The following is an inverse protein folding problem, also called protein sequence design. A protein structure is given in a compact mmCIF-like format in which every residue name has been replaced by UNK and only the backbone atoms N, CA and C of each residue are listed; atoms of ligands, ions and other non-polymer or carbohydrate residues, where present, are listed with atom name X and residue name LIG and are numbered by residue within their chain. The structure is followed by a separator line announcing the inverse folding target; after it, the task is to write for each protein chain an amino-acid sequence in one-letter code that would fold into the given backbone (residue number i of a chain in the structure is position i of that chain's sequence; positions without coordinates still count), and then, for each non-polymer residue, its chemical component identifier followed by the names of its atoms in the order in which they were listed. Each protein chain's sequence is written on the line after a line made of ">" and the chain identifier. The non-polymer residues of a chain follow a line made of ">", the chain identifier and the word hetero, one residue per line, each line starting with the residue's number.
data_IF_814610658506
#
_entry.id   IF_814610658506
#
_cell.length_a   1.000
_cell.length_b   1.000
_cell.length_c   1.000
_cell.angle_alpha   90.00
_cell.angle_beta   90.00
_cell.angle_gamma   90.00
#
_symmetry.space_group_name_H-M   'P 1'
#
loop_
_entity.id
_entity.type
_entity.pdbx_description
1 polymer ?
#
# COMPACT_ATOMS: atom_id res chain seq x y z
N UNK A 1 -8.48 -34.49 63.80
CA UNK A 1 -7.64 -33.28 63.48
C UNK A 1 -7.04 -33.08 62.30
N UNK A 2 -7.77 -32.35 61.59
CA UNK A 2 -6.84 -31.67 60.20
C UNK A 2 -7.93 -31.39 59.02
N UNK A 3 -8.45 -29.72 59.61
CA UNK A 3 -9.47 -28.78 58.47
C UNK A 3 -8.37 -28.40 57.25
N UNK A 4 -9.00 -28.61 56.27
CA UNK A 4 -8.67 -27.43 55.12
C UNK A 4 -9.70 -27.13 54.46
N UNK A 5 -9.63 -25.88 54.54
CA UNK A 5 -10.63 -24.54 54.10
C UNK A 5 -10.65 -24.52 52.35
N UNK A 6 -12.08 -24.49 51.97
CA UNK A 6 -12.16 -24.17 50.66
C UNK A 6 -12.72 -22.50 50.71
N UNK A 7 -11.68 -21.60 49.99
CA UNK A 7 -12.13 -20.31 49.60
C UNK A 7 -13.17 -20.51 48.31
N UNK A 8 -14.26 -19.87 48.47
CA UNK A 8 -15.14 -19.51 47.38
C UNK A 8 -15.03 -18.37 46.30
N UNK A 9 -14.26 -18.46 44.89
CA UNK A 9 -14.19 -17.23 44.54
C UNK A 9 -15.45 -16.84 43.79
N UNK A 10 -15.45 -15.42 44.27
CA UNK A 10 -17.00 -14.87 43.17
C UNK A 10 -16.27 -14.09 42.16
N UNK A 11 -17.31 -14.53 41.03
CA UNK A 11 -17.14 -14.06 39.63
C UNK A 11 -17.09 -12.27 39.19
N UNK A 12 -15.91 -11.91 38.31
CA UNK A 12 -15.42 -10.27 38.24
C UNK A 12 -16.80 -10.33 37.40
N UNK A 13 -17.38 -9.33 37.36
CA UNK A 13 -18.59 -8.79 36.24
C UNK A 13 -18.20 -7.97 35.26
N UNK A 14 -18.01 -8.40 33.54
CA UNK A 14 -17.76 -7.40 32.99
C UNK A 14 -18.21 -6.22 32.47
N UNK A 15 -17.72 -5.20 33.20
CA UNK A 15 -18.11 -3.96 32.72
C UNK A 15 -18.26 -3.48 31.35
N UNK A 16 -19.61 -2.90 30.58
CA UNK A 16 -19.45 -2.32 29.24
C UNK A 16 -18.96 -0.98 29.49
N UNK A 17 -17.51 -0.89 28.46
CA UNK A 17 -17.25 0.04 28.38
C UNK A 17 -17.67 0.86 26.67
N UNK A 18 -18.67 1.93 26.92
CA UNK A 18 -18.96 3.18 25.69
C UNK A 18 -17.72 3.71 25.34
N UNK A 19 -16.91 3.68 24.55
CA UNK A 19 -15.80 4.45 24.10
C UNK A 19 -16.81 5.54 23.27
N UNK A 20 -16.37 6.91 24.14
CA UNK A 20 -16.59 8.33 23.43
C UNK A 20 -15.99 8.46 22.29
N UNK A 21 -16.98 9.24 21.10
CA UNK A 21 -16.19 10.01 19.78
C UNK A 21 -15.19 10.95 20.38
N UNK A 22 -14.35 11.38 19.94
CA UNK A 22 -13.81 12.73 19.95
C UNK A 22 -13.24 13.19 18.15
N UNK A 23 -13.85 14.52 18.19
CA UNK A 23 -13.59 14.64 16.70
C UNK A 23 -12.05 15.50 16.69
N UNK A 24 -11.56 15.41 15.48
CA UNK A 24 -10.41 16.48 14.86
C UNK A 24 -9.14 17.38 15.71
N UNK A 25 -8.30 17.08 15.35
CA UNK A 25 -6.94 17.80 15.70
C UNK A 25 -5.75 17.14 15.61
N UNK A 26 -4.88 16.62 15.07
CA UNK A 26 -3.63 16.29 14.66
C UNK A 26 -3.70 14.41 15.74
N UNK A 27 -3.36 13.78 14.54
CA UNK A 27 -3.21 12.24 14.61
C UNK A 27 -2.03 12.27 15.74
N UNK A 28 -1.80 12.13 17.08
CA UNK A 28 -0.49 11.92 17.89
C UNK A 28 -0.83 10.45 17.62
N UNK A 29 -0.28 9.45 16.74
CA UNK A 29 0.06 7.70 16.97
C UNK A 29 0.77 7.87 18.83
N UNK A 30 -0.21 7.78 19.25
CA UNK A 30 0.25 7.15 20.94
C UNK A 30 -0.27 5.71 20.39
N UNK A 31 0.69 4.55 20.85
CA UNK A 31 0.24 3.16 21.45
C UNK A 31 -0.41 3.53 22.58
N UNK A 32 -1.30 2.25 23.08
CA UNK A 32 -2.16 2.43 24.64
C UNK A 32 -0.70 2.29 25.68
N UNK A 33 0.61 1.95 24.79
CA UNK A 33 1.58 1.96 25.85
C UNK A 33 2.19 3.09 26.24
N UNK A 34 2.33 4.24 25.59
CA UNK A 34 2.74 5.75 25.62
C UNK A 34 4.04 5.68 25.15
N UNK A 35 4.34 4.66 24.02
CA UNK A 35 5.46 4.63 23.21
C UNK A 35 5.33 5.70 22.02
N UNK A 36 6.10 6.39 21.30
CA UNK A 36 6.43 6.93 20.30
C UNK A 36 5.79 5.98 19.00
N UNK A 37 4.88 6.06 18.60
CA UNK A 37 4.39 5.11 17.26
C UNK A 37 5.79 5.21 16.56
N UNK A 38 5.74 4.28 15.94
CA UNK A 38 6.81 3.64 14.76
C UNK A 38 5.91 4.34 13.59
N UNK A 39 6.97 5.32 12.72
CA UNK A 39 6.55 5.56 11.57
C UNK A 39 7.10 5.19 10.30
N UNK A 40 6.41 4.95 9.35
CA UNK A 40 7.10 4.42 8.21
C UNK A 40 6.25 6.13 6.95
N UNK A 41 7.07 5.51 5.67
CA UNK A 41 7.28 6.59 4.65
C UNK A 41 6.67 5.84 3.29
N UNK A 42 6.33 6.08 2.53
CA UNK A 42 5.81 5.47 1.14
C UNK A 42 5.46 6.39 0.46
N UNK A 43 5.04 6.24 -1.19
CA UNK A 43 5.17 6.74 -1.90
C UNK A 43 3.05 6.42 -2.92
N UNK A 44 2.38 6.96 -3.13
CA UNK A 44 1.34 6.35 -3.94
C UNK A 44 1.87 7.01 -5.46
N UNK A 45 1.84 6.36 -6.22
CA UNK A 45 1.89 6.81 -7.50
C UNK A 45 0.34 6.43 -8.53
N UNK A 46 -0.07 7.09 -8.61
CA UNK A 46 -1.41 7.01 -9.71
C UNK A 46 -0.78 7.08 -11.14
N UNK A 47 -0.56 5.86 -11.56
CA UNK A 47 -0.20 6.04 -13.43
C UNK A 47 -1.62 6.66 -14.16
N UNK A 48 -2.57 6.04 -14.17
CA UNK A 48 -3.54 6.68 -14.96
C UNK A 48 -5.06 7.02 -13.72
N UNK A 49 -5.43 7.72 -14.30
CA UNK A 49 -7.24 7.89 -13.63
C UNK A 49 -7.75 9.36 -14.64
N UNK A 50 -8.87 8.70 -15.01
CA UNK A 50 -9.98 10.09 -15.60
C UNK A 50 -10.17 11.20 -15.09
N UNK A 51 -10.11 12.51 -15.46
CA UNK A 51 -10.12 13.10 -14.41
C UNK A 51 -11.55 13.36 -13.70
N UNK A 52 -12.50 12.99 -13.97
CA UNK A 52 -13.99 12.78 -13.18
C UNK A 52 -13.24 11.96 -11.74
N UNK A 53 -12.44 11.20 -11.73
CA UNK A 53 -12.18 10.47 -10.94
C UNK A 53 -11.11 11.20 -9.63
N UNK A 54 -10.60 11.85 -10.09
CA UNK A 54 -9.34 12.54 -9.65
C UNK A 54 -9.36 13.15 -8.50
N UNK A 55 -10.80 13.83 -7.86
CA UNK A 55 -11.26 14.50 -6.86
C UNK A 55 -11.50 13.16 -5.45
N UNK A 56 -12.31 12.03 -6.05
CA UNK A 56 -12.41 11.08 -5.72
C UNK A 56 -11.49 10.37 -4.60
N UNK A 57 -10.14 10.08 -5.56
CA UNK A 57 -9.03 9.55 -5.59
C UNK A 57 -8.02 10.57 -4.04
N UNK A 58 -8.47 11.43 -4.13
CA UNK A 58 -7.92 12.51 -3.14
C UNK A 58 -8.53 12.42 -1.73
N UNK A 59 -10.11 12.69 -2.21
CA UNK A 59 -10.56 12.34 -1.02
C UNK A 59 -10.20 10.91 -0.05
N UNK A 60 -10.18 9.66 -0.70
CA UNK A 60 -10.18 8.35 -0.75
C UNK A 60 -8.94 8.36 0.09
N UNK A 61 -7.50 9.16 -0.47
CA UNK A 61 -6.90 8.72 0.41
C UNK A 61 -6.52 9.67 1.36
N UNK A 62 -7.32 11.35 1.18
CA UNK A 62 -7.16 11.67 2.79
C UNK A 62 -8.17 11.07 3.93
N UNK A 63 -9.22 10.33 3.22
CA UNK A 63 -10.05 9.70 4.62
C UNK A 63 -8.93 8.99 5.01
N UNK A 64 -8.03 8.25 4.81
CA UNK A 64 -7.14 6.74 5.00
C UNK A 64 -5.92 7.70 5.60
N UNK A 65 -5.46 8.54 5.25
CA UNK A 65 -4.48 9.49 6.10
C UNK A 65 -4.98 9.97 7.11
N UNK A 66 -6.36 10.89 7.40
CA UNK A 66 -6.99 11.59 8.20
C UNK A 66 -6.66 12.72 8.03
N UNK A 67 -6.44 13.25 7.05
CA UNK A 67 -6.17 14.86 6.08
C UNK A 67 -6.18 15.00 5.28
N UNK A 68 -7.21 16.61 4.82
CA UNK A 68 -6.96 17.06 3.38
C UNK A 68 -5.74 16.47 2.13
N UNK A 69 -6.14 16.00 1.33
CA UNK A 69 -5.20 15.96 0.48
C UNK A 69 -5.42 16.40 -0.93
N UNK A 70 -4.46 16.84 -1.51
CA UNK A 70 -4.67 17.53 -2.80
C UNK A 70 -3.42 17.06 -4.05
N UNK A 71 -3.46 16.47 -4.52
CA UNK A 71 -2.79 15.93 -5.75
C UNK A 71 -2.53 16.71 -7.13
N UNK A 72 -1.27 17.15 -7.27
CA UNK A 72 -0.89 17.64 -8.29
C UNK A 72 -0.83 17.06 -9.26
N UNK A 73 -1.86 16.72 -10.25
CA UNK A 73 -2.49 16.07 -11.22
C UNK A 73 -1.53 16.55 -13.06
N UNK A 74 -1.23 15.58 -13.58
CA UNK A 74 -0.84 16.31 -14.70
C UNK A 74 -1.11 14.89 -15.75
N UNK A 75 -1.31 15.81 -16.84
CA UNK A 75 -1.80 14.51 -18.42
C UNK A 75 -0.79 13.39 -18.19
N UNK A 76 -1.21 12.05 -18.62
CA UNK A 76 -0.75 11.12 -18.54
C UNK A 76 0.07 10.80 -20.49
N UNK A 77 1.15 10.54 -20.58
CA UNK A 77 1.18 10.76 -22.03
C UNK A 77 1.24 9.38 -22.71
N UNK A 78 1.06 8.26 -21.92
CA UNK A 78 1.52 6.94 -22.06
C UNK A 78 -0.36 6.69 -22.50
N UNK A 79 -1.47 7.33 -21.84
CA UNK A 79 -2.66 6.91 -21.93
C UNK A 79 -3.48 8.22 -22.20
N UNK A 80 -3.76 8.81 -23.87
CA UNK A 80 -4.61 9.93 -23.82
C UNK A 80 -6.07 10.53 -22.92
N UNK A 81 -6.23 11.35 -22.82
CA UNK A 81 -7.48 11.35 -21.60
C UNK A 81 -7.37 11.26 -20.17
N UNK A 82 -6.47 10.49 -19.75
CA UNK A 82 -6.46 10.75 -18.43
C UNK A 82 -4.84 11.31 -17.64
N UNK A 83 -5.60 11.29 -16.46
CA UNK A 83 -4.09 12.03 -15.49
C UNK A 83 -3.21 11.16 -14.24
N UNK A 84 -2.07 11.52 -14.24
CA UNK A 84 -1.12 11.10 -13.37
C UNK A 84 -0.72 11.85 -12.50
N UNK A 85 -0.97 11.14 -10.98
CA UNK A 85 0.11 12.19 -10.24
C UNK A 85 0.86 11.30 -8.78
N UNK A 86 1.85 11.68 -8.37
CA UNK A 86 2.44 10.96 -7.05
C UNK A 86 2.67 11.91 -6.07
N UNK A 87 2.72 11.40 -4.73
CA UNK A 87 2.58 11.74 -3.37
C UNK A 87 3.40 11.06 -2.51
N UNK A 88 4.25 11.60 -1.80
CA UNK A 88 4.76 11.06 -0.50
C UNK A 88 3.77 11.11 0.74
N UNK A 89 3.90 10.41 1.80
CA UNK A 89 3.09 10.13 2.75
C UNK A 89 4.26 10.06 3.67
N UNK A 90 3.55 9.89 5.10
CA UNK A 90 4.17 9.11 6.54
C UNK A 90 3.60 8.95 7.77
N UNK A 91 2.95 7.87 7.61
CA UNK A 91 1.90 7.82 8.63
C UNK A 91 2.47 6.15 9.44
N UNK A 92 1.64 5.36 10.41
CA UNK A 92 1.63 4.43 10.42
C UNK A 92 1.82 2.97 9.60
N UNK A 93 2.65 2.11 9.81
CA UNK A 93 3.03 0.88 9.23
C UNK A 93 1.40 0.14 8.85
N UNK A 94 1.49 -0.07 7.77
CA UNK A 94 0.43 -1.22 6.88
C UNK A 94 -0.38 -0.07 6.43
N UNK A 95 -0.37 1.23 6.29
CA UNK A 95 -0.87 2.31 5.52
C UNK A 95 -1.12 2.25 3.83
N UNK A 96 0.18 1.19 3.33
CA UNK A 96 0.02 1.26 2.18
C UNK A 96 -0.91 0.67 1.88
N UNK A 97 -1.50 -0.56 2.69
CA UNK A 97 -2.42 -1.77 2.02
C UNK A 97 -3.82 -1.19 2.50
N UNK A 98 -4.23 -0.12 3.43
CA UNK A 98 -5.19 0.63 3.39
C UNK A 98 -5.97 1.47 2.21
N UNK A 99 -4.42 2.72 1.86
CA UNK A 99 -4.51 3.38 0.24
C UNK A 99 -5.06 2.32 -0.64
N UNK A 100 -4.17 1.30 -0.64
CA UNK A 100 -4.40 0.55 -1.96
C UNK A 100 -5.93 -0.13 -2.21
N UNK A 101 -6.12 -0.74 -0.81
CA UNK A 101 -7.52 -0.96 -0.50
C UNK A 101 -8.63 0.01 -0.70
N UNK A 102 -8.51 0.87 -0.39
CA UNK A 102 -9.24 2.71 -0.91
C UNK A 102 -9.43 2.78 -2.54
N UNK A 103 -8.35 2.95 -3.22
CA UNK A 103 -8.34 3.13 -4.72
C UNK A 103 -8.48 2.29 -5.24
N UNK A 104 -8.59 0.58 -5.23
CA UNK A 104 -9.16 -0.14 -5.86
C UNK A 104 -10.52 -0.39 -6.40
N UNK A 105 -11.28 0.94 -5.56
CA UNK A 105 -13.16 0.80 -5.87
C UNK A 105 -13.32 1.37 -7.55
N UNK A 106 -12.09 1.62 -8.05
CA UNK A 106 -12.28 2.58 -9.15
C UNK A 106 -11.68 1.39 -10.29
N UNK A 107 -12.00 0.84 -10.95
CA UNK A 107 -11.53 -0.21 -11.51
C UNK A 107 -10.96 0.38 -12.86
N UNK A 108 -10.87 1.40 -13.15
CA UNK A 108 -10.46 2.03 -14.13
C UNK A 108 -8.76 2.40 -14.04
N UNK A 109 -8.92 2.47 -12.41
CA UNK A 109 -7.42 3.53 -12.11
C UNK A 109 -6.28 2.48 -12.82
N UNK A 110 -5.07 2.48 -12.70
CA UNK A 110 -3.53 1.70 -12.40
C UNK A 110 -2.95 2.94 -11.69
N UNK A 111 -2.62 1.86 -10.33
CA UNK A 111 -1.89 2.81 -9.75
C UNK A 111 -0.31 2.16 -8.85
N UNK A 112 0.07 2.50 -8.04
CA UNK A 112 1.08 1.81 -7.19
C UNK A 112 1.17 2.81 -5.94
N UNK A 113 1.32 1.61 -4.79
CA UNK A 113 1.68 2.11 -2.97
C UNK A 113 2.92 1.52 -2.59
N UNK A 114 3.81 2.53 -2.18
CA UNK A 114 4.94 1.87 -1.49
C UNK A 114 4.96 2.08 -0.38
N UNK A 115 5.76 1.40 0.68
CA UNK A 115 5.62 1.47 1.60
C UNK A 115 7.36 0.99 2.08
N UNK A 116 7.80 1.75 3.47
CA UNK A 116 9.12 1.46 3.41
C UNK A 116 9.19 0.59 4.65
N UNK A 117 10.56 -0.18 5.07
CA UNK A 117 10.14 -0.52 5.83
C UNK A 117 10.63 -0.33 7.20
N UNK A 118 9.87 -0.76 7.89
CA UNK A 118 10.04 -0.05 9.86
C UNK A 118 9.94 -1.30 10.65
N UNK A 119 10.06 -1.04 12.24
CA UNK A 119 11.27 -1.45 12.79
C UNK A 119 9.89 -2.91 13.09
N UNK A 120 10.21 -4.41 12.88
CA UNK A 120 9.21 -5.28 12.95
C UNK A 120 8.10 -5.35 11.54
N UNK A 121 8.46 -4.53 11.10
CA UNK A 121 7.61 -4.65 9.28
C UNK A 121 8.23 -4.32 8.01
N UNK A 122 8.39 -5.34 7.44
CA UNK A 122 8.62 -5.60 6.19
C UNK A 122 8.29 -4.02 5.42
N UNK A 123 8.94 -3.94 4.38
CA UNK A 123 8.36 -2.54 3.15
C UNK A 123 7.69 -3.23 2.35
N UNK A 124 6.76 -2.63 1.61
CA UNK A 124 6.51 -3.25 0.81
C UNK A 124 5.67 -2.44 -0.82
N UNK A 125 5.44 -2.91 -1.64
CA UNK A 125 4.96 -2.55 -3.02
C UNK A 125 3.23 -3.22 -3.37
N UNK A 126 2.85 -2.71 -3.75
CA UNK A 126 1.37 -2.64 -4.02
C UNK A 126 1.14 -1.97 -5.54
N UNK A 127 0.74 -3.03 -6.42
CA UNK A 127 0.50 -2.37 -7.67
C UNK A 127 -1.13 -2.90 -8.05
N UNK A 128 -1.51 -2.07 -8.86
CA UNK A 128 -3.03 -2.74 -9.19
C UNK A 128 -3.16 -1.75 -10.57
N UNK A 129 -3.20 -3.15 -11.20
CA UNK A 129 -3.83 -2.83 -13.48
C UNK A 129 -5.32 -3.13 -13.56
N UNK A 130 -6.26 -2.24 -13.89
CA UNK A 130 -7.60 -2.47 -13.77
C UNK A 130 -7.98 -4.34 -14.12
N UNK A 131 -7.20 -5.34 -15.33
CA UNK A 131 -7.73 -6.23 -16.07
C UNK A 131 -6.60 -7.63 -14.78
N UNK A 132 -5.70 -7.53 -14.43
CA UNK A 132 -4.85 -7.95 -13.64
C UNK A 132 -5.35 -8.41 -12.38
N UNK A 133 -6.11 -7.08 -11.72
CA UNK A 133 -6.27 -6.87 -10.31
C UNK A 133 -4.74 -6.28 -9.24
N UNK A 134 -4.85 -6.92 -7.55
CA UNK A 134 -4.02 -6.10 -7.13
C UNK A 134 -2.92 -7.59 -6.91
N UNK A 135 -1.87 -6.70 -6.88
CA UNK A 135 -0.44 -7.70 -7.13
C UNK A 135 0.29 -6.94 -5.63
N UNK A 136 1.16 -7.75 -4.40
CA UNK A 136 1.69 -7.04 -3.08
C UNK A 136 3.04 -7.91 -3.46
N UNK A 137 3.35 -7.07 -2.68
CA UNK A 137 5.33 -7.60 -2.38
C UNK A 137 5.87 -7.48 -1.64
N UNK A 138 6.87 -8.20 -0.59
CA UNK A 138 7.86 -7.45 0.15
C UNK A 138 8.64 -6.78 -0.35
N UNK A 139 9.43 -5.96 -0.02
CA UNK A 139 10.67 -5.17 -0.78
C UNK A 139 11.92 -5.24 0.28
N UNK A 140 13.37 -5.28 -0.39
CA UNK A 140 14.12 -5.14 0.44
C UNK A 140 14.51 -3.33 0.62
N UNK A 141 15.42 -3.21 1.65
CA UNK A 141 15.81 -1.97 1.94
C UNK A 141 16.07 -1.06 0.43
N UNK A 142 16.70 -1.46 -0.71
CA UNK A 142 17.30 -1.20 -1.37
C UNK A 142 16.21 -0.95 -2.52
N UNK A 143 14.75 -1.33 -2.41
CA UNK A 143 13.84 -1.24 -2.92
C UNK A 143 13.24 -2.73 -3.82
N UNK A 144 14.04 -3.37 -4.11
CA UNK A 144 13.92 -4.50 -4.54
C UNK A 144 12.75 -5.51 -4.40
N UNK A 145 11.78 -6.30 -5.17
CA UNK A 145 11.01 -7.13 -4.82
C UNK A 145 11.94 -8.17 -3.82
N UNK A 146 11.01 -9.11 -2.63
CA UNK A 146 11.51 -10.02 -2.12
C UNK A 146 10.44 -11.10 -2.15
N UNK A 147 10.98 -12.04 -3.02
CA UNK A 147 10.67 -13.79 -3.18
C UNK A 147 11.07 -14.29 -1.47
N UNK A 148 9.90 -14.85 -1.03
CA UNK A 148 10.68 -15.81 0.66
C UNK A 148 10.58 -17.17 -0.02
N UNK A 149 11.68 -17.72 0.74
CA UNK A 149 11.65 -19.24 0.28
C UNK A 149 10.47 -20.17 0.36
N UNK A 150 9.32 -20.09 1.13
CA UNK A 150 8.46 -21.05 1.06
C UNK A 150 7.27 -20.95 -0.14
N UNK A 151 7.49 -19.43 -0.76
CA UNK A 151 6.87 -19.17 -2.00
C UNK A 151 7.52 -19.70 -2.94
N UNK A 152 8.60 -19.83 -2.98
CA UNK A 152 9.21 -20.54 -4.00
C UNK A 152 8.86 -22.29 -3.71
N UNK A 153 9.32 -22.99 -2.26
CA UNK A 153 8.98 -23.82 -2.05
C UNK A 153 7.79 -24.58 -2.66
N UNK A 154 6.89 -23.92 -2.51
CA UNK A 154 5.07 -24.00 -2.82
C UNK A 154 5.48 -24.13 -4.39
N UNK A 155 5.70 -23.28 -4.63
CA UNK A 155 5.92 -23.27 -6.45
C UNK A 155 6.29 -24.43 -6.91
N UNK A 156 7.52 -25.10 -6.62
CA UNK A 156 8.38 -25.88 -6.74
C UNK A 156 7.78 -27.50 -6.74
N UNK A 157 6.67 -27.51 -5.36
CA UNK A 157 5.72 -28.28 -4.92
C UNK A 157 4.82 -28.52 -6.25
N UNK A 158 4.28 -27.82 -6.63
CA UNK A 158 2.40 -27.82 -7.43
C UNK A 158 3.19 -27.70 -8.89
N UNK A 159 4.58 -27.24 -9.56
CA UNK A 159 5.20 -27.35 -10.74
C UNK A 159 5.58 -28.77 -11.40
N UNK A 160 5.23 -29.13 -12.87
CA UNK A 160 5.18 -30.31 -13.46
C UNK A 160 6.07 -30.25 -14.59
N UNK A 161 6.47 -29.06 -15.21
CA UNK A 161 7.67 -28.74 -16.08
C UNK A 161 7.91 -27.51 -16.18
N UNK A 162 9.00 -27.36 -16.80
CA UNK A 162 9.68 -25.94 -17.02
C UNK A 162 9.34 -25.07 -17.15
N UNK A 163 8.29 -24.97 -17.89
CA UNK A 163 7.64 -23.72 -18.73
C UNK A 163 6.51 -23.18 -17.61
N UNK A 164 5.47 -24.24 -16.89
CA UNK A 164 4.76 -24.16 -15.76
C UNK A 164 5.84 -23.41 -14.29
N UNK A 165 7.19 -24.15 -14.51
CA UNK A 165 8.09 -23.17 -13.10
C UNK A 165 8.11 -21.86 -13.97
N UNK A 166 8.12 -21.23 -14.98
CA UNK A 166 9.04 -19.89 -15.62
C UNK A 166 7.64 -18.76 -15.55
N UNK A 167 6.60 -19.67 -15.93
CA UNK A 167 5.34 -19.05 -15.64
C UNK A 167 4.42 -18.34 -13.95
N UNK A 168 4.88 -19.38 -13.35
CA UNK A 168 5.02 -19.07 -11.93
C UNK A 168 5.87 -18.44 -10.91
N UNK A 169 7.05 -18.13 -11.28
CA UNK A 169 8.30 -16.82 -11.35
C UNK A 169 7.32 -15.57 -11.54
N UNK A 170 7.43 -16.03 -12.82
CA UNK A 170 6.61 -14.52 -13.69
C UNK A 170 5.49 -14.03 -12.71
N UNK A 171 4.37 -14.94 -12.12
CA UNK A 171 3.26 -14.51 -11.05
C UNK A 171 4.05 -14.05 -9.86
N UNK A 172 5.04 -14.74 -9.16
CA UNK A 172 6.02 -13.90 -7.72
C UNK A 172 6.70 -13.03 -7.97
N UNK A 173 7.41 -12.49 -9.16
CA UNK A 173 7.54 -11.48 -9.41
C UNK A 173 7.05 -10.67 -9.72
N UNK A 174 5.71 -10.78 -10.60
CA UNK A 174 4.68 -9.42 -10.66
C UNK A 174 4.84 -9.05 -11.94
N UNK A 175 5.70 -9.57 -13.10
CA UNK A 175 6.25 -9.14 -14.31
C UNK A 175 5.38 -8.71 -15.00
N UNK A 176 3.83 -9.30 -14.81
CA UNK A 176 2.82 -8.83 -15.95
C UNK A 176 2.39 -7.57 -15.46
N UNK A 177 2.17 -6.83 -13.81
CA UNK A 177 2.03 -5.67 -13.89
C UNK A 177 3.41 -5.12 -14.07
N UNK A 178 3.98 -5.24 -13.86
CA UNK A 178 5.47 -4.36 -14.52
C UNK A 178 5.31 -4.06 -15.72
N UNK A 179 4.59 -4.95 -16.88
CA UNK A 179 5.01 -5.03 -17.89
C UNK A 179 3.79 -3.85 -18.67
N UNK A 180 2.88 -4.07 -17.97
CA UNK A 180 1.53 -3.33 -18.09
C UNK A 180 1.75 -1.42 -17.48
N UNK A 181 2.43 -1.62 -16.56
CA UNK A 181 2.82 -0.16 -15.51
C UNK A 181 4.00 0.36 -16.21
N UNK A 182 4.91 -0.38 -16.79
CA UNK A 182 6.31 0.59 -17.44
C UNK A 182 5.87 1.79 -18.51
N UNK A 183 5.38 0.92 -19.38
CA UNK A 183 4.58 2.72 -20.29
C UNK A 183 4.65 4.01 -19.38
N UNK A 184 3.64 3.75 -18.66
CA UNK A 184 3.03 4.87 -17.79
C UNK A 184 4.12 5.63 -16.69
N UNK A 185 5.18 4.57 -16.69
CA UNK A 185 6.44 5.04 -15.19
C UNK A 185 7.46 5.52 -15.97
N UNK A 186 7.79 5.67 -17.66
CA UNK A 186 9.10 5.99 -18.77
C UNK A 186 7.62 7.46 -18.89
N UNK A 187 6.76 7.53 -19.23
CA UNK A 187 5.84 8.38 -19.79
C UNK A 187 6.31 9.70 -18.42
N UNK A 188 6.72 9.05 -17.45
CA UNK A 188 6.94 10.10 -16.53
C UNK A 188 8.12 10.89 -16.36
N UNK A 189 9.26 10.20 -16.89
CA UNK A 189 11.08 10.59 -17.08
C UNK A 189 10.59 11.53 -18.28
N UNK A 190 9.91 11.21 -19.16
CA UNK A 190 9.87 12.21 -20.54
C UNK A 190 9.64 13.73 -20.35
N UNK A 191 8.69 14.02 -19.23
CA UNK A 191 8.46 15.09 -19.28
C UNK A 191 8.93 16.21 -17.96
N UNK A 192 10.16 15.42 -17.68
CA UNK A 192 11.20 16.23 -16.52
C UNK A 192 12.11 16.77 -17.87
N UNK A 193 12.30 15.70 -18.66
CA UNK A 193 13.49 15.65 -19.68
C UNK A 193 13.23 17.00 -20.75
N UNK A 194 11.74 17.00 -21.20
CA UNK A 194 11.56 18.12 -21.51
C UNK A 194 11.58 19.32 -21.47
N UNK A 195 12.11 19.86 -20.05
CA UNK A 195 11.79 21.25 -19.74
C UNK A 195 13.35 21.71 -19.61
N UNK A 196 14.60 20.53 -19.51
CA UNK A 196 15.71 20.53 -19.76
C UNK A 196 16.09 21.04 -21.09
N UNK A 197 15.65 20.93 -22.20
CA UNK A 197 15.57 21.25 -23.93
C UNK A 197 14.98 22.16 -24.12
N UNK A 198 14.63 22.98 -23.33
CA UNK A 198 14.32 24.58 -24.00
C UNK A 198 14.84 25.58 -23.46
N UNK A 199 16.26 25.37 -22.09
CA UNK A 199 17.21 26.46 -22.05
C UNK A 199 18.87 25.76 -22.79
N UNK A 200 18.51 26.88 -24.38
CA UNK A 200 19.50 26.99 -25.12
C UNK A 200 19.30 28.19 -25.64
#
# INVERSE_FOLDING_TARGET
>A
MSHVAHVRQKGLKAGKSTAARVHVGKVHYVDFAGRCAVLTKGVISVHSSPPAVCPHVEWAIGRVLGTTVKLGWEPQSAEAGTLRSTRSWREAPGMAAEIAAALRQWPMLRFEVTEQPSEGCDGERIMYVPHLGVYRAAMSASGDLMVTEDRIRALLATTTSSEALRSGLDKLLGTEWDRELEPYRLACGQAEQSWLGQVS
#
